data_IF_866147679116
#
_entry.id   IF_866147679116
#
_cell.length_a   1.000
_cell.length_b   1.000
_cell.length_c   1.000
_cell.angle_alpha   90.00
_cell.angle_beta   90.00
_cell.angle_gamma   90.00
#
_symmetry.space_group_name_H-M   'P 1'
#
loop_
_entity.id
_entity.type
_entity.pdbx_description
1 polymer ?
#
# COMPACT_ATOMS: atom_id res chain seq x y z
N UNK A 1 34.96 33.01 -0.48
CA UNK A 1 36.27 32.07 -0.97
C UNK A 1 35.43 30.98 0.20
N UNK A 2 34.45 30.11 -0.28
CA UNK A 2 34.46 28.86 0.40
C UNK A 2 34.57 27.53 -0.82
N UNK A 3 35.93 26.73 -0.71
CA UNK A 3 36.31 25.69 -1.04
C UNK A 3 35.60 24.74 -0.93
N UNK A 4 34.23 24.05 -1.24
CA UNK A 4 33.91 22.58 -1.11
C UNK A 4 34.57 21.18 -1.80
N UNK A 5 35.44 20.77 -1.09
CA UNK A 5 36.16 19.61 -1.96
C UNK A 5 35.33 18.73 -2.47
N UNK A 6 35.10 18.80 -3.46
CA UNK A 6 33.80 17.18 -3.55
C UNK A 6 35.19 15.80 -3.43
N UNK A 7 34.66 15.23 -2.40
CA UNK A 7 35.31 13.60 -2.86
C UNK A 7 34.89 13.19 -3.61
N UNK A 8 35.70 12.95 -4.81
CA UNK A 8 35.17 12.00 -5.69
C UNK A 8 35.28 10.45 -5.35
N UNK A 9 34.17 9.65 -5.41
CA UNK A 9 33.62 8.44 -4.80
C UNK A 9 34.40 7.62 -6.23
N UNK A 10 35.45 6.80 -6.18
CA UNK A 10 35.74 5.82 -6.86
C UNK A 10 35.45 4.71 -7.27
N UNK A 11 34.20 4.58 -7.17
CA UNK A 11 33.48 3.64 -7.38
C UNK A 11 33.33 3.00 -8.76
N UNK A 12 33.85 1.67 -9.62
CA UNK A 12 33.20 1.80 -10.78
C UNK A 12 31.74 1.09 -11.08
N UNK A 13 30.81 2.30 -11.39
CA UNK A 13 30.00 1.82 -11.33
C UNK A 13 29.48 1.43 -12.60
N UNK A 14 29.01 0.05 -12.66
CA UNK A 14 28.69 -0.77 -13.92
C UNK A 14 27.82 0.08 -15.29
N UNK A 15 29.15 -0.36 -15.97
CA UNK A 15 28.25 0.46 -17.18
C UNK A 15 26.56 0.61 -17.55
N UNK A 16 26.16 1.13 -17.83
CA UNK A 16 24.40 1.33 -18.27
C UNK A 16 23.99 0.14 -19.35
N UNK A 17 25.03 -0.59 -20.23
CA UNK A 17 25.09 -1.93 -21.16
C UNK A 17 25.00 -3.00 -20.11
N UNK A 18 25.80 -3.23 -19.01
CA UNK A 18 25.85 -4.14 -18.36
C UNK A 18 24.64 -4.18 -17.24
N UNK A 19 24.01 -3.19 -16.63
CA UNK A 19 22.70 -2.90 -16.03
C UNK A 19 21.68 -3.35 -16.55
N UNK A 20 21.58 -2.98 -18.01
CA UNK A 20 20.28 -3.62 -19.20
C UNK A 20 19.99 -4.93 -19.32
N UNK A 21 21.74 -5.72 -19.21
CA UNK A 21 21.69 -7.08 -19.98
C UNK A 21 21.08 -7.76 -18.27
N UNK A 22 21.54 -7.65 -17.09
CA UNK A 22 21.21 -8.16 -16.04
C UNK A 22 19.30 -7.70 -15.78
N UNK A 23 18.95 -6.54 -16.15
CA UNK A 23 17.10 -6.66 -16.37
C UNK A 23 16.42 -7.62 -17.25
N UNK A 24 16.96 -7.92 -18.61
CA UNK A 24 16.62 -8.53 -19.65
C UNK A 24 16.36 -10.22 -19.20
N UNK A 25 16.67 -10.55 -18.02
CA UNK A 25 16.62 -11.90 -17.11
C UNK A 25 15.35 -11.53 -16.60
N UNK A 26 15.29 -10.60 -15.75
CA UNK A 26 14.35 -9.89 -14.89
C UNK A 26 13.06 -10.20 -15.51
N UNK A 27 12.92 -9.97 -16.87
CA UNK A 27 11.86 -9.67 -17.38
C UNK A 27 10.58 -11.20 -17.55
N UNK A 28 11.18 -12.47 -17.42
CA UNK A 28 10.57 -13.90 -17.43
C UNK A 28 10.24 -13.83 -16.14
N UNK A 29 10.16 -13.54 -15.14
CA UNK A 29 9.43 -13.59 -13.76
C UNK A 29 8.92 -12.75 -13.22
N UNK A 30 7.43 -13.29 -12.82
CA UNK A 30 6.59 -12.19 -12.63
C UNK A 30 7.18 -11.73 -11.21
N UNK A 31 8.12 -11.09 -10.87
CA UNK A 31 9.35 -10.73 -9.74
C UNK A 31 8.42 -8.96 -9.54
N UNK A 32 7.96 -9.13 -8.25
CA UNK A 32 7.74 -7.51 -7.60
C UNK A 32 9.29 -7.53 -7.59
N UNK A 33 9.68 -6.09 -7.91
CA UNK A 33 10.85 -5.37 -8.18
C UNK A 33 11.57 -5.61 -6.62
N UNK A 34 12.32 -6.61 -6.22
CA UNK A 34 12.59 -6.11 -4.62
C UNK A 34 13.93 -5.34 -5.17
N UNK A 35 13.86 -4.18 -4.81
CA UNK A 35 15.24 -3.14 -5.31
C UNK A 35 15.61 -2.90 -3.79
N UNK A 36 16.91 -3.72 -3.51
CA UNK A 36 17.74 -3.28 -2.45
C UNK A 36 18.05 -1.82 -2.73
N UNK A 37 18.16 -1.32 -1.47
CA UNK A 37 18.60 0.01 -0.97
C UNK A 37 19.20 0.53 -1.73
N UNK A 38 19.15 1.70 -3.13
CA UNK A 38 19.95 3.04 -2.91
C UNK A 38 18.59 3.75 -3.23
N UNK A 39 17.34 3.16 -3.53
CA UNK A 39 16.27 3.99 -4.13
C UNK A 39 15.16 4.13 -3.35
N UNK A 40 14.91 4.20 -2.02
CA UNK A 40 14.66 4.81 -0.71
C UNK A 40 14.04 6.41 -1.38
N UNK A 41 13.04 5.96 -2.22
CA UNK A 41 12.55 7.95 -2.09
C UNK A 41 12.57 8.09 -3.75
N UNK A 42 12.92 7.18 -4.91
CA UNK A 42 12.57 7.12 -6.37
C UNK A 42 11.20 7.49 -6.89
N UNK A 43 11.20 8.48 -7.26
CA UNK A 43 9.73 9.10 -7.62
C UNK A 43 9.88 8.04 -9.27
N UNK A 44 8.08 7.53 -9.54
CA UNK A 44 7.89 6.49 -10.25
C UNK A 44 7.87 4.97 -10.45
N UNK A 45 8.51 4.45 -9.06
CA UNK A 45 8.99 3.01 -8.66
C UNK A 45 8.14 2.09 -8.77
N UNK A 46 6.36 2.60 -9.20
CA UNK A 46 5.29 1.85 -9.43
C UNK A 46 4.77 2.55 -10.93
N UNK A 47 5.61 3.18 -11.92
CA UNK A 47 5.04 3.91 -13.33
C UNK A 47 4.93 2.38 -13.99
N UNK A 48 3.87 2.04 -14.78
CA UNK A 48 3.95 1.08 -15.41
C UNK A 48 3.20 0.09 -15.38
N UNK A 49 3.34 -0.22 -13.82
CA UNK A 49 1.71 -0.97 -13.11
C UNK A 49 0.59 -0.94 -13.81
N UNK A 50 0.06 -2.34 -14.04
CA UNK A 50 -1.46 -2.26 -14.89
C UNK A 50 -2.18 -2.14 -13.13
N UNK A 51 -2.03 -2.87 -12.20
CA UNK A 51 -2.82 -2.34 -11.29
C UNK A 51 -1.52 -2.49 -10.12
N UNK A 52 -2.26 -1.31 -8.46
CA UNK A 52 -1.32 -0.90 -7.84
C UNK A 52 -2.57 -0.78 -6.80
N UNK A 53 -1.79 -2.19 -5.61
CA UNK A 53 -2.62 -1.89 -4.25
C UNK A 53 -2.55 -0.78 -3.28
N UNK A 54 -3.45 0.81 -3.51
CA UNK A 54 -2.79 1.64 -3.22
C UNK A 54 -2.85 1.61 -1.20
N UNK A 55 -3.91 0.90 -0.86
CA UNK A 55 -3.87 0.66 0.93
C UNK A 55 -2.71 0.83 0.93
N UNK A 56 -2.21 -0.44 0.86
CA UNK A 56 -0.87 -1.26 0.90
C UNK A 56 0.59 -0.13 0.46
N UNK A 57 0.25 0.36 -0.31
CA UNK A 57 1.57 0.94 -0.89
C UNK A 57 1.23 2.76 -0.28
N UNK A 58 0.13 3.67 0.31
CA UNK A 58 0.30 4.48 1.19
C UNK A 58 0.84 3.71 2.67
N UNK A 59 0.29 2.47 2.98
CA UNK A 59 0.32 2.50 4.85
C UNK A 59 2.35 2.31 4.71
N UNK A 60 2.93 1.26 3.51
CA UNK A 60 4.43 1.46 3.22
C UNK A 60 5.08 2.98 3.31
N UNK A 61 4.61 3.73 2.80
CA UNK A 61 4.84 5.08 2.86
C UNK A 61 4.38 5.77 3.97
N UNK A 62 3.95 5.41 5.00
CA UNK A 62 3.47 6.05 6.33
C UNK A 62 2.61 7.27 6.28
N UNK A 63 1.87 7.38 5.06
CA UNK A 63 0.61 8.38 4.60
C UNK A 63 -0.34 7.80 4.95
N UNK A 64 -0.28 8.00 6.56
CA UNK A 64 -1.46 7.37 7.09
C UNK A 64 -2.58 8.31 7.45
N UNK A 65 -2.17 9.25 7.08
CA UNK A 65 -3.59 10.88 7.01
C UNK A 65 -4.50 10.71 5.46
N UNK A 66 -3.70 10.33 4.24
CA UNK A 66 -4.18 10.09 3.07
C UNK A 66 -4.99 8.84 3.09
N UNK A 67 -4.65 7.63 4.18
CA UNK A 67 -5.67 6.13 4.35
C UNK A 67 -6.64 6.72 4.91
N UNK A 68 -6.68 7.52 6.18
CA UNK A 68 -7.96 8.66 6.71
C UNK A 68 -9.09 8.99 5.68
N UNK A 69 -8.06 9.78 5.27
CA UNK A 69 -9.29 10.59 4.05
C UNK A 69 -10.04 9.70 3.08
N UNK A 70 -9.37 8.67 2.57
CA UNK A 70 -9.85 7.58 1.49
C UNK A 70 -10.95 7.03 2.46
N UNK A 71 -10.75 6.43 3.52
CA UNK A 71 -11.32 5.21 4.47
C UNK A 71 -12.50 6.20 4.96
N UNK A 72 -12.34 7.53 4.76
CA UNK A 72 -13.33 8.48 5.92
C UNK A 72 -14.57 8.41 4.95
N UNK A 73 -14.35 8.66 3.37
CA UNK A 73 -15.03 8.54 2.57
C UNK A 73 -16.11 7.44 2.06
N UNK A 74 -15.37 6.09 2.53
CA UNK A 74 -16.11 5.09 2.07
C UNK A 74 -17.48 4.96 3.19
N UNK A 75 -18.49 4.18 2.71
CA UNK A 75 -19.74 3.87 3.39
C UNK A 75 -19.16 2.78 3.78
N UNK A 76 -20.56 2.63 5.44
CA UNK A 76 -20.06 1.56 6.42
C UNK A 76 -19.96 0.48 5.82
N UNK A 77 -20.85 -0.50 4.63
CA UNK A 77 -20.99 -1.34 3.90
C UNK A 77 -19.50 -1.42 3.12
N UNK A 78 -19.04 -0.64 2.77
CA UNK A 78 -17.14 -0.56 1.41
C UNK A 78 -16.90 -0.72 2.55
N UNK A 79 -17.00 -0.30 4.00
CA UNK A 79 -15.30 -0.28 4.90
C UNK A 79 -15.70 -1.99 5.14
N UNK A 80 -16.59 -2.15 5.39
CA UNK A 80 -16.77 -3.70 5.60
C UNK A 80 -16.64 -4.82 4.74
N UNK A 81 -16.75 -4.98 3.52
CA UNK A 81 -16.40 -5.62 2.06
C UNK A 81 -14.83 -5.14 2.22
N UNK A 82 -14.21 -4.27 2.07
CA UNK A 82 -12.59 -3.76 2.56
C UNK A 82 -12.29 -4.80 3.19
N UNK A 83 -12.71 -4.81 4.62
CA UNK A 83 -11.98 -5.40 5.76
C UNK A 83 -11.87 -7.27 4.90
N UNK A 84 -12.79 -7.65 3.96
CA UNK A 84 -13.09 -8.81 3.87
C UNK A 84 -11.34 -9.03 2.55
N UNK A 85 -11.05 -8.28 2.27
CA UNK A 85 -10.03 -8.31 1.16
C UNK A 85 -8.90 -9.17 1.13
N UNK A 86 -8.15 -9.05 1.98
CA UNK A 86 -6.87 -9.61 2.93
C UNK A 86 -6.99 -9.14 4.27
N UNK A 87 -5.82 -9.81 4.63
CA UNK A 87 -4.95 -9.58 6.25
C UNK A 87 -4.80 -7.98 6.25
N UNK A 88 -3.93 -7.49 5.85
CA UNK A 88 -3.17 -6.49 5.44
C UNK A 88 -4.38 -5.21 5.13
N UNK A 89 -5.21 -5.38 4.34
CA UNK A 89 -6.45 -4.31 4.25
C UNK A 89 -7.24 -3.96 5.92
N UNK A 90 -6.93 -5.13 6.25
CA UNK A 90 -8.33 -5.57 7.88
C UNK A 90 -7.59 -4.60 8.33
N UNK A 91 -6.35 -4.93 8.60
CA UNK A 91 -5.24 -4.17 9.48
C UNK A 91 -4.78 -2.80 9.34
N UNK A 92 -4.97 -2.03 8.70
CA UNK A 92 -5.01 -0.72 7.73
C UNK A 92 -6.34 -0.02 8.52
N UNK A 93 -7.46 -0.48 8.25
CA UNK A 93 -8.84 -0.58 8.58
C UNK A 93 -9.05 -0.20 10.18
N UNK A 94 -8.13 -1.35 10.93
CA UNK A 94 -7.98 -1.46 12.76
C UNK A 94 -6.98 -0.24 12.85
N UNK A 95 -6.64 0.08 12.27
CA UNK A 95 -5.77 1.22 12.22
C UNK A 95 -6.52 2.98 12.64
N UNK A 96 -6.96 2.92 11.52
CA UNK A 96 -7.95 3.68 11.83
C UNK A 96 -9.52 3.73 12.39
N UNK A 97 -9.25 4.79 13.30
CA UNK A 97 -10.31 4.66 14.33
C UNK A 97 -11.35 4.87 14.14
N UNK A 98 -11.44 5.71 13.44
CA UNK A 98 -13.06 6.14 12.92
C UNK A 98 -13.29 5.07 11.66
N UNK A 99 -12.68 4.73 10.95
CA UNK A 99 -13.00 3.49 10.20
C UNK A 99 -13.31 2.41 11.22
N UNK A 100 -12.87 1.68 11.59
CA UNK A 100 -12.95 0.67 12.13
C UNK A 100 -14.17 0.56 13.30
N UNK A 101 -14.59 2.01 14.14
CA UNK A 101 -15.57 1.96 14.40
C UNK A 101 -16.90 2.10 13.97
N UNK A 102 -16.90 2.56 12.70
CA UNK A 102 -18.04 2.76 11.69
C UNK A 102 -18.37 1.22 10.80
N UNK A 103 -17.31 0.59 10.66
CA UNK A 103 -17.49 -0.89 10.20
C UNK A 103 -18.13 -1.87 11.25
N UNK A 104 -17.67 -1.65 12.45
CA UNK A 104 -18.38 -2.21 13.72
C UNK A 104 -19.39 -1.81 13.84
N UNK A 105 -20.21 -0.43 14.06
CA UNK A 105 -21.77 -0.78 14.26
C UNK A 105 -22.16 -1.24 13.33
N UNK A 106 -22.01 -0.97 11.84
CA UNK A 106 -22.60 -1.85 10.63
C UNK A 106 -22.62 -3.20 10.86
N UNK A 107 -21.31 -3.83 11.39
CA UNK A 107 -21.71 -5.03 11.48
C UNK A 107 -22.86 -5.40 12.77
N UNK A 108 -22.96 -4.53 13.73
CA UNK A 108 -23.92 -4.74 15.12
C UNK A 108 -24.84 -4.62 14.22
N UNK A 109 -25.26 -3.78 13.29
CA UNK A 109 -26.75 -3.47 13.06
C UNK A 109 -27.30 -4.28 11.93
N UNK A 110 -26.66 -4.97 10.95
CA UNK A 110 -26.54 -6.03 10.26
C UNK A 110 -27.02 -7.77 11.05
N UNK A 111 -26.20 -7.78 12.25
CA UNK A 111 -26.40 -8.69 12.91
C UNK A 111 -27.86 -8.58 13.65
N UNK A 112 -28.16 -7.62 14.49
CA UNK A 112 -29.57 -7.48 14.55
C UNK A 112 -30.76 -7.53 13.49
N UNK A 113 -30.54 -6.83 12.66
CA UNK A 113 -31.21 -7.03 11.89
C UNK A 113 -31.66 -8.27 11.03
N UNK A 114 -30.44 -9.56 11.29
CA UNK A 114 -30.75 -10.86 10.79
C UNK A 114 -31.44 -11.30 11.87
N UNK A 115 -31.22 -11.07 13.42
CA UNK A 115 -31.67 -12.14 14.51
C UNK A 115 -33.12 -11.63 14.71
N UNK A 116 -33.54 -10.15 14.55
CA UNK A 116 -35.17 -9.77 14.47
C UNK A 116 -35.63 -10.76 13.06
N UNK A 117 -35.11 -10.98 12.09
CA UNK A 117 -36.02 -11.79 11.03
C UNK A 117 -36.10 -13.66 11.51
N UNK A 118 -35.23 -13.98 12.38
CA UNK A 118 -34.91 -15.56 12.89
C UNK A 118 -36.04 -15.70 14.36
N UNK A 119 -36.48 -14.49 14.77
CA UNK A 119 -37.72 -14.85 15.55
C UNK A 119 -38.93 -14.32 15.45
N UNK A 120 -38.96 -14.13 14.04
CA UNK A 120 -40.65 -13.55 13.59
C UNK A 120 -40.65 -14.76 12.63
N UNK A 121 -40.83 -16.02 12.98
CA UNK A 121 -42.13 -17.10 12.93
C UNK A 121 -42.89 -16.92 13.98
#
# INVERSE_FOLDING_TARGET
MCRLKARMCVGQSPSLKEQLKSTAALARTPVAFRTTMPLAGLIGRKMGLRKVDVLTELRKRNLRHVLSLILGHLAPESLYMCGQVCTSWKEILQQDKRASLKRRNYVREVEAALKVRDVGI
#
